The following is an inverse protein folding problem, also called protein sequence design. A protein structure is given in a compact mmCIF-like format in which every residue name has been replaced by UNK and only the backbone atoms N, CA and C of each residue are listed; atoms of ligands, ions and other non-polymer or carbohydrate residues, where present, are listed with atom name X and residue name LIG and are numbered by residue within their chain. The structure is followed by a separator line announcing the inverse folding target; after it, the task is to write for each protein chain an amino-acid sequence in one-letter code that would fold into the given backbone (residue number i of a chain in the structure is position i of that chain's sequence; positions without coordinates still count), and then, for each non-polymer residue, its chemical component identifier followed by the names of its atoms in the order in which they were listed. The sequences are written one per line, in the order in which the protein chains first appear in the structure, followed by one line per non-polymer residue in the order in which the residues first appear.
data_IF_044344184054
#
_entry.id   IF_044344184054
#
_cell.length_a   1.000
_cell.length_b   1.000
_cell.length_c   1.000
_cell.angle_alpha   90.00
_cell.angle_beta   90.00
_cell.angle_gamma   90.00
#
_symmetry.space_group_name_H-M   'P 1'
#
loop_
_entity.id
_entity.type
_entity.pdbx_description
1 polymer ?
#
# COMPACT_ATOMS: atom_id res chain seq x y z
N UNK A 1 -26.84 31.50 -8.06
CA UNK A 1 -27.49 30.16 -9.22
C UNK A 1 -26.12 29.80 -7.67
N UNK A 2 -26.32 29.19 -6.79
CA UNK A 2 -25.58 28.15 -5.83
C UNK A 2 -25.61 26.76 -6.74
N UNK A 3 -23.80 26.34 -7.02
CA UNK A 3 -23.36 25.22 -7.27
C UNK A 3 -23.47 24.35 -5.97
N UNK A 4 -24.48 23.33 -5.72
CA UNK A 4 -23.85 23.09 -4.19
C UNK A 4 -23.69 21.69 -5.00
N UNK A 5 -22.40 22.02 -4.87
CA UNK A 5 -21.53 20.50 -5.12
C UNK A 5 -21.55 19.32 -3.75
N UNK A 6 -22.30 18.49 -4.14
CA UNK A 6 -22.48 17.89 -3.10
C UNK A 6 -21.70 16.59 -2.68
N UNK A 7 -20.74 16.94 -1.50
CA UNK A 7 -19.48 16.38 -0.73
C UNK A 7 -20.54 15.24 -0.61
N UNK A 8 -20.36 13.77 -1.42
CA UNK A 8 -20.57 13.17 -0.83
C UNK A 8 -19.74 12.55 -0.24
N UNK A 9 -19.87 13.05 0.77
CA UNK A 9 -18.65 11.96 2.31
C UNK A 9 -18.46 10.94 1.99
N UNK A 10 -17.53 10.31 1.84
CA UNK A 10 -17.10 8.53 2.13
C UNK A 10 -17.83 8.19 3.51
N UNK A 11 -18.75 7.31 3.47
CA UNK A 11 -19.24 7.01 5.12
C UNK A 11 -18.83 6.28 5.94
N UNK A 12 -18.49 5.63 7.17
CA UNK A 12 -18.27 4.68 7.67
C UNK A 12 -18.64 3.28 7.67
N UNK A 13 -17.68 2.32 7.62
CA UNK A 13 -17.57 0.85 7.19
C UNK A 13 -17.28 -0.14 8.42
N UNK A 14 -17.81 -0.18 9.11
CA UNK A 14 -17.78 -1.40 10.48
C UNK A 14 -17.41 -2.57 10.58
N UNK A 15 -16.82 -3.09 9.69
CA UNK A 15 -15.90 -4.49 9.01
C UNK A 15 -15.35 -4.75 10.34
N UNK A 16 -14.99 -6.23 10.08
CA UNK A 16 -14.58 -6.38 11.19
C UNK A 16 -13.01 -6.31 11.44
N UNK A 17 -12.35 -6.11 12.96
CA UNK A 17 -11.09 -5.50 13.16
C UNK A 17 -9.85 -6.81 13.16
N UNK A 18 -10.54 -7.45 13.56
CA UNK A 18 -9.46 -8.70 14.24
C UNK A 18 -8.40 -9.34 12.91
N UNK A 19 -7.27 -8.94 13.59
CA UNK A 19 -6.03 -9.48 13.32
C UNK A 19 -5.58 -10.67 13.21
N UNK A 20 -4.92 -11.92 12.50
CA UNK A 20 -4.29 -13.28 13.02
C UNK A 20 -3.33 -13.05 14.36
N UNK A 21 -2.75 -13.55 14.94
CA UNK A 21 -2.53 -13.79 15.83
C UNK A 21 -0.55 -13.37 16.07
N UNK A 22 -0.20 -12.98 16.91
CA UNK A 22 0.99 -12.64 16.89
C UNK A 22 2.23 -13.90 16.11
N UNK A 23 3.67 -13.10 15.71
CA UNK A 23 4.15 -14.16 15.06
C UNK A 23 5.91 -13.92 15.55
N UNK A 24 6.53 -14.58 15.67
CA UNK A 24 8.35 -14.59 15.75
C UNK A 24 8.69 -13.72 14.82
N UNK A 25 8.53 -12.28 14.66
CA UNK A 25 9.34 -10.99 13.63
C UNK A 25 9.36 -9.97 14.72
N UNK A 26 9.56 -8.66 14.26
CA UNK A 26 9.62 -8.29 14.74
C UNK A 26 8.77 -6.87 15.15
N UNK A 27 7.93 -6.62 13.92
CA UNK A 27 6.96 -6.22 13.71
C UNK A 27 5.33 -7.08 14.10
N UNK A 28 5.17 -8.20 14.78
CA UNK A 28 4.38 -9.16 14.59
C UNK A 28 4.33 -9.69 16.30
N UNK A 29 4.82 -8.85 17.11
CA UNK A 29 4.14 -9.43 18.49
C UNK A 29 2.47 -9.44 18.87
N UNK A 30 2.92 -10.23 19.78
CA UNK A 30 1.03 -10.09 20.09
C UNK A 30 0.57 -8.73 20.77
N UNK A 31 1.29 -7.92 21.25
CA UNK A 31 0.85 -6.41 21.89
C UNK A 31 1.03 -5.62 20.53
N UNK A 32 1.78 -5.49 19.59
CA UNK A 32 1.91 -5.10 18.15
C UNK A 32 0.31 -5.05 17.61
N UNK A 33 0.29 -6.37 17.87
CA UNK A 33 -1.20 -6.84 17.26
C UNK A 33 -2.60 -6.07 17.79
N UNK A 34 -2.45 -6.14 19.36
CA UNK A 34 -3.64 -5.47 19.89
C UNK A 34 -4.01 -3.65 20.04
N UNK A 35 -2.72 -3.48 19.93
CA UNK A 35 -2.10 -1.84 19.17
C UNK A 35 -2.89 -1.91 18.15
N UNK A 36 -2.50 -2.39 17.30
CA UNK A 36 -3.12 -2.42 15.48
C UNK A 36 -4.11 -2.41 16.02
N UNK A 37 -5.37 -3.66 16.40
CA UNK A 37 -6.72 -4.00 16.14
C UNK A 37 -7.61 -2.80 16.74
N UNK A 38 -7.36 -2.62 18.08
CA UNK A 38 -7.82 -1.58 18.57
C UNK A 38 -7.69 -0.16 18.00
N UNK A 39 -6.68 0.36 17.21
CA UNK A 39 -6.30 1.88 16.98
C UNK A 39 -6.93 1.67 15.44
N UNK A 40 -6.98 0.64 14.61
CA UNK A 40 -7.03 0.91 13.53
C UNK A 40 -8.54 1.63 13.02
N UNK A 41 -8.54 2.45 12.18
CA UNK A 41 -9.04 3.81 11.62
C UNK A 41 -9.45 3.11 10.04
N UNK A 42 -8.51 2.97 9.71
CA UNK A 42 -8.69 2.24 8.15
C UNK A 42 -8.28 0.63 7.60
N UNK A 43 -8.28 -0.22 7.28
CA UNK A 43 -8.04 -0.97 6.78
C UNK A 43 -9.09 -1.88 5.34
N UNK A 44 -7.98 -2.02 4.52
CA UNK A 44 -9.14 -2.15 3.51
C UNK A 44 -8.11 -3.00 2.10
N UNK A 45 -8.09 -4.22 1.37
CA UNK A 45 -7.84 -4.88 0.75
C UNK A 45 -6.94 -3.52 -0.59
N UNK A 46 -6.05 -4.18 -0.49
CA UNK A 46 -4.95 -3.75 -1.78
C UNK A 46 -3.95 -4.55 -2.35
N UNK A 47 -4.36 -5.60 -2.75
CA UNK A 47 -3.93 -6.70 -3.46
C UNK A 47 -3.66 -6.51 -5.19
N UNK A 48 -3.60 -7.62 -5.72
CA UNK A 48 -3.52 -7.99 -7.08
C UNK A 48 -5.37 -7.62 -7.03
N UNK A 49 -6.04 -8.50 -6.88
CA UNK A 49 -7.86 -8.00 -7.22
C UNK A 49 -8.06 -6.80 -7.03
N UNK A 50 -7.92 -6.02 -5.87
CA UNK A 50 -8.17 -4.60 -6.05
C UNK A 50 -7.62 -3.85 -7.19
N UNK A 51 -6.47 -4.14 -7.92
CA UNK A 51 -5.44 -3.80 -9.13
C UNK A 51 -6.53 -4.43 -10.45
N UNK A 52 -7.18 -5.21 -10.53
CA UNK A 52 -7.93 -6.10 -11.36
C UNK A 52 -7.06 -6.59 -11.81
N UNK A 53 -5.93 -7.40 -11.76
CA UNK A 53 -5.03 -7.81 -12.71
C UNK A 53 -4.87 -9.07 -12.01
N UNK A 54 -5.39 -9.49 -11.34
CA UNK A 54 -5.63 -10.94 -10.53
C UNK A 54 -6.00 -12.45 -11.57
N UNK A 55 -5.06 -13.69 -11.48
CA UNK A 55 -5.19 -14.42 -12.30
C UNK A 55 -6.17 -15.46 -11.72
N UNK A 56 -7.82 -16.33 -12.23
CA UNK A 56 -8.80 -16.75 -11.58
C UNK A 56 -7.89 -17.99 -10.69
N UNK A 57 -8.14 -18.13 -9.36
CA UNK A 57 -7.83 -19.27 -8.13
C UNK A 57 -6.38 -19.19 -7.79
N UNK A 58 -5.94 -17.90 -7.52
CA UNK A 58 -5.02 -17.43 -6.89
C UNK A 58 -4.52 -16.37 -6.36
N UNK A 59 -5.70 -15.24 -5.88
CA UNK A 59 -5.78 -14.66 -4.90
C UNK A 59 -5.06 -14.51 -3.68
N UNK A 60 -4.32 -14.32 -2.98
CA UNK A 60 -3.72 -13.83 -2.18
C UNK A 60 -4.42 -12.81 -1.64
N UNK A 61 -5.02 -12.58 -0.24
CA UNK A 61 -5.59 -11.50 0.13
C UNK A 61 -4.52 -10.43 0.82
N UNK A 62 -4.09 -9.52 0.44
CA UNK A 62 -3.19 -8.58 0.85
C UNK A 62 -4.12 -7.59 1.51
N UNK A 63 -3.85 -7.08 2.61
CA UNK A 63 -4.66 -5.80 3.20
C UNK A 63 -3.69 -4.80 4.07
N UNK A 64 -4.53 -3.67 3.86
CA UNK A 64 -3.26 -2.69 4.41
C UNK A 64 -3.99 -1.65 4.91
N UNK A 65 -3.72 -0.88 6.59
CA UNK A 65 -4.85 -0.48 7.75
C UNK A 65 -3.58 0.73 7.67
N UNK A 66 -4.30 1.28 8.36
CA UNK A 66 -3.99 2.66 9.53
C UNK A 66 -4.48 2.72 10.94
N UNK A 67 -3.52 2.59 11.63
CA UNK A 67 -4.04 2.20 13.25
C UNK A 67 -3.46 3.97 14.17
N UNK A 68 -4.31 4.61 15.21
CA UNK A 68 -3.52 5.01 15.86
C UNK A 68 -3.54 4.85 17.60
N UNK A 69 -2.08 4.64 17.90
CA UNK A 69 -1.27 4.55 18.84
C UNK A 69 -2.21 5.11 20.23
N UNK A 70 -2.07 4.33 21.32
CA UNK A 70 -1.91 4.75 23.04
C UNK A 70 -1.11 5.69 23.23
N UNK A 71 -1.59 6.62 23.84
CA UNK A 71 -0.59 8.25 24.16
C UNK A 71 0.77 7.50 24.86
N UNK A 72 0.78 6.42 25.32
CA UNK A 72 2.44 6.22 26.27
C UNK A 72 3.26 5.45 24.80
N UNK A 73 2.52 4.92 23.69
CA UNK A 73 3.52 4.89 22.29
C UNK A 73 3.88 6.39 21.44
N UNK A 74 3.64 7.24 21.90
CA UNK A 74 3.42 8.37 20.93
C UNK A 74 4.33 9.57 21.58
N UNK A 75 3.66 9.77 22.83
CA UNK A 75 4.18 10.90 24.02
C UNK A 75 5.14 10.03 25.03
N UNK A 76 4.90 8.58 24.92
CA UNK A 76 5.74 8.17 25.96
C UNK A 76 7.22 7.82 25.42
N UNK A 77 8.14 6.97 26.34
CA UNK A 77 8.67 5.39 25.88
C UNK A 77 8.46 4.65 25.86
N UNK A 78 7.31 3.60 25.61
CA UNK A 78 6.71 2.85 25.27
C UNK A 78 7.15 1.92 24.08
N UNK A 79 7.36 1.25 24.00
CA UNK A 79 8.19 -0.46 23.18
C UNK A 79 6.82 -1.74 23.32
N UNK A 80 7.14 -2.53 22.02
CA UNK A 80 6.58 -3.40 22.12
C UNK A 80 8.00 -4.72 22.07
N UNK A 81 7.67 -5.74 22.63
CA UNK A 81 8.44 -7.27 22.43
C UNK A 81 8.38 -7.41 20.65
N UNK A 82 9.96 -7.37 19.85
CA UNK A 82 10.23 -7.82 18.85
C UNK A 82 10.09 -9.03 18.28
N UNK A 83 8.50 -9.87 18.86
CA UNK A 83 8.66 -10.96 18.10
C UNK A 83 7.61 -11.40 19.27
N UNK A 84 6.72 -12.90 19.09
CA UNK A 84 6.13 -13.62 20.38
C UNK A 84 7.18 -14.40 21.56
N UNK A 85 8.36 -14.79 20.89
CA UNK A 85 9.13 -15.33 21.32
C UNK A 85 10.49 -14.12 22.29
N UNK A 86 10.16 -13.04 21.73
CA UNK A 86 11.05 -12.03 22.28
C UNK A 86 11.01 -11.89 23.55
N UNK A 87 12.14 -12.36 24.78
CA UNK A 87 12.13 -12.30 26.13
C UNK A 87 12.68 -10.51 26.62
N UNK A 88 13.27 -10.55 25.72
CA UNK A 88 14.18 -8.60 26.40
C UNK A 88 14.33 -7.48 25.14
N UNK A 89 14.00 -7.93 24.23
CA UNK A 89 14.24 -7.36 23.19
C UNK A 89 13.26 -6.89 22.75
N UNK A 90 13.09 -5.36 22.33
CA UNK A 90 11.79 -4.59 21.96
C UNK A 90 12.12 -3.30 20.73
N UNK A 91 10.92 -3.09 20.03
CA UNK A 91 11.02 -2.24 18.28
C UNK A 91 10.21 -1.16 19.06
N UNK A 92 10.26 -0.26 18.69
CA UNK A 92 9.16 0.82 18.30
C UNK A 92 7.66 0.26 17.67
N UNK A 93 6.91 0.41 18.12
CA UNK A 93 5.52 -0.10 17.22
C UNK A 93 5.53 1.28 16.11
N UNK A 94 5.91 0.89 14.71
CA UNK A 94 5.49 1.40 13.54
C UNK A 94 4.49 1.29 13.05
N UNK A 95 4.00 -0.19 13.22
CA UNK A 95 3.92 -1.16 12.38
C UNK A 95 2.90 -2.75 12.71
N UNK A 96 2.02 -3.30 12.70
CA UNK A 96 1.68 -4.79 12.69
C UNK A 96 2.13 -5.75 11.10
N UNK A 97 2.54 -6.12 11.41
CA UNK A 97 3.18 -7.00 9.73
C UNK A 97 2.71 -8.78 10.36
N UNK A 98 1.88 -9.16 9.15
CA UNK A 98 1.54 -11.07 9.63
C UNK A 98 1.18 -11.22 7.86
N UNK A 99 1.77 -12.75 7.62
CA UNK A 99 1.27 -13.27 6.48
C UNK A 99 0.98 -14.54 7.83
N UNK A 100 -0.36 -14.88 6.69
CA UNK A 100 -0.72 -16.16 7.77
C UNK A 100 -0.44 -17.64 7.17
N UNK A 101 0.87 -17.50 5.96
CA UNK A 101 1.64 -18.15 5.25
C UNK A 101 2.55 -18.32 6.33
N UNK A 102 2.69 -18.00 7.46
CA UNK A 102 4.12 -18.34 7.79
C UNK A 102 3.89 -19.22 8.91
N UNK A 103 2.30 -19.56 9.25
CA UNK A 103 2.17 -20.66 10.53
C UNK A 103 2.72 -22.17 9.74
N UNK A 104 2.52 -22.13 8.72
CA UNK A 104 3.16 -23.50 7.96
C UNK A 104 4.93 -23.74 8.02
N UNK A 105 5.08 -25.09 8.50
CA UNK A 105 6.38 -25.29 7.99
C UNK A 105 7.15 -24.74 7.36
N UNK A 106 8.45 -24.40 7.52
CA UNK A 106 9.13 -23.11 6.97
C UNK A 106 9.08 -21.60 7.68
N UNK A 107 8.10 -21.23 7.85
CA UNK A 107 7.75 -19.75 8.88
C UNK A 107 8.36 -18.39 7.67
N UNK A 108 8.60 -17.94 8.20
CA UNK A 108 8.73 -16.69 7.55
C UNK A 108 9.69 -16.84 5.88
N UNK A 109 10.46 -17.63 5.57
CA UNK A 109 10.52 -18.07 4.65
C UNK A 109 9.38 -18.53 3.23
N UNK A 110 8.35 -18.81 3.71
CA UNK A 110 6.90 -19.08 2.79
C UNK A 110 6.47 -17.92 2.03
N UNK A 111 6.46 -18.34 1.02
CA UNK A 111 5.52 -17.55 -0.24
C UNK A 111 4.07 -17.37 0.52
N UNK A 112 3.50 -16.48 0.24
CA UNK A 112 1.74 -16.14 0.47
C UNK A 112 1.14 -16.77 -1.20
N UNK A 113 0.10 -17.45 -1.03
CA UNK A 113 -0.52 -18.23 -1.95
C UNK A 113 -2.22 -17.58 -1.79
N UNK A 114 -2.80 -18.38 -2.84
CA UNK A 114 -4.21 -18.66 -2.58
C UNK A 114 -4.54 -18.97 -1.18
N UNK A 115 -5.41 -18.07 -0.77
CA UNK A 115 -6.16 -18.20 0.35
C UNK A 115 -5.19 -17.76 1.97
N UNK A 116 -4.08 -17.00 1.74
CA UNK A 116 -3.34 -16.60 2.52
C UNK A 116 -3.82 -15.54 2.82
N UNK A 117 -3.70 -14.89 3.93
CA UNK A 117 -3.84 -13.27 4.52
C UNK A 117 -2.24 -12.56 4.79
N UNK A 118 -2.19 -11.41 3.82
CA UNK A 118 -1.02 -10.75 4.20
C UNK A 118 -1.71 -9.38 4.41
N UNK A 119 -1.11 -9.04 6.04
CA UNK A 119 -2.47 -8.03 6.38
C UNK A 119 -1.05 -6.73 6.99
N UNK A 120 -0.65 -5.67 6.50
CA UNK A 120 0.24 -4.24 7.47
C UNK A 120 -1.11 -3.47 7.96
N UNK A 121 -0.43 -3.47 8.94
CA UNK A 121 -1.15 -1.80 9.40
C UNK A 121 -0.35 -1.31 10.11
N UNK A 122 0.13 0.10 9.70
CA UNK A 122 0.62 0.97 10.11
C UNK A 122 0.39 1.93 10.97
N UNK A 123 1.25 2.52 11.78
CA UNK A 123 0.90 3.41 12.83
C UNK A 123 0.72 4.49 11.93
N UNK A 124 -0.83 5.77 12.56
CA UNK A 124 -0.89 6.79 11.41
C UNK A 124 0.33 8.04 11.61
N UNK A 125 0.95 7.93 12.56
CA UNK A 125 2.57 8.88 12.40
C UNK A 125 3.10 8.12 10.60
N UNK A 126 3.79 6.83 11.11
CA UNK A 126 4.24 6.30 9.93
C UNK A 126 3.95 6.37 8.70
N UNK A 127 2.80 5.84 8.49
CA UNK A 127 1.84 6.04 7.08
C UNK A 127 1.96 7.45 6.31
N UNK A 128 1.59 8.32 7.57
CA UNK A 128 1.30 9.70 6.87
C UNK A 128 2.39 10.41 6.65
N UNK A 129 3.34 9.74 7.31
CA UNK A 129 5.12 9.82 6.68
C UNK A 129 5.50 9.62 5.26
N UNK A 130 4.80 8.61 4.68
CA UNK A 130 5.18 7.58 4.24
C UNK A 130 4.47 8.19 2.70
N UNK A 131 3.02 8.69 2.99
CA UNK A 131 2.48 8.72 2.27
C UNK A 131 2.08 10.69 1.75
N UNK A 132 3.00 11.65 2.55
CA UNK A 132 3.34 12.76 2.33
C UNK A 132 4.90 12.75 1.70
N UNK A 133 5.12 11.52 1.35
CA UNK A 133 6.75 11.84 0.05
C UNK A 133 6.65 10.73 -0.97
N UNK A 134 4.94 10.57 -0.97
CA UNK A 134 5.03 9.97 -2.29
C UNK A 134 4.60 8.87 -2.58
N UNK A 135 4.85 7.67 -1.08
CA UNK A 135 5.31 6.21 -1.40
C UNK A 135 3.66 5.91 -2.32
N UNK A 136 3.72 5.07 -3.02
CA UNK A 136 3.18 4.31 -3.81
C UNK A 136 1.86 3.69 -3.42
N UNK A 137 2.69 2.58 -2.82
CA UNK A 137 2.01 1.95 -1.99
C UNK A 137 0.85 2.04 -0.62
N UNK A 138 1.11 3.00 0.07
CA UNK A 138 0.64 3.47 0.98
C UNK A 138 -0.06 4.41 0.72
N UNK A 139 -0.27 5.05 -0.54
CA UNK A 139 -1.45 5.92 -1.16
C UNK A 139 -2.81 5.26 -1.48
N UNK A 140 -2.11 4.12 -1.68
CA UNK A 140 -3.29 3.43 -2.49
C UNK A 140 -4.71 3.52 -1.80
N UNK A 141 -4.38 3.08 -0.37
CA UNK A 141 -5.72 2.64 0.53
C UNK A 141 -6.47 4.24 0.79
N UNK A 142 -5.87 5.21 -0.06
CA UNK A 142 -6.98 6.22 0.22
C UNK A 142 -7.90 6.09 -1.25
N UNK A 143 -7.73 5.24 -2.44
CA UNK A 143 -7.96 5.53 -3.08
C UNK A 143 -9.15 4.34 -3.84
N UNK A 144 -8.77 3.03 -2.92
CA UNK A 144 -9.71 1.66 -2.90
C UNK A 144 -11.35 1.67 -2.98
N UNK A 145 -11.81 1.50 -3.60
CA UNK A 145 -13.44 1.74 -3.77
C UNK A 145 -14.03 0.86 -1.96
N UNK A 146 -15.71 1.33 -1.92
CA UNK A 146 -15.66 0.95 -0.61
C UNK A 146 -15.92 -0.44 -0.56
N UNK A 147 -16.05 -1.13 -1.34
CA UNK A 147 -16.90 -2.45 -1.41
C UNK A 147 -15.38 -3.49 -1.21
N UNK A 148 -14.03 -2.76 -1.35
CA UNK A 148 -13.13 -3.38 -0.78
C UNK A 148 -12.73 -3.21 0.49
N UNK A 149 -13.23 -2.03 1.12
CA UNK A 149 -13.06 -1.45 2.20
C UNK A 149 -13.64 -2.76 3.37
N UNK A 150 -12.78 -2.80 4.49
CA UNK A 150 -12.47 -3.88 5.14
C UNK A 150 -13.81 -3.25 6.48
N UNK A 151 -12.83 -1.98 7.19
CA UNK A 151 -12.93 -0.99 8.27
C UNK A 151 -12.52 0.01 7.54
N UNK A 152 -13.00 1.44 8.43
CA UNK A 152 -13.61 2.96 8.34
C UNK A 152 -14.09 3.89 9.01
N UNK A 153 -13.65 4.13 10.18
CA UNK A 153 -14.87 5.16 10.60
C UNK A 153 -14.75 6.33 10.29
N UNK A 154 -14.93 7.68 11.66
CA UNK A 154 -14.89 8.87 11.07
C UNK A 154 -13.59 9.29 10.99
N UNK A 155 -12.42 9.08 11.29
CA UNK A 155 -10.87 9.34 10.99
C UNK A 155 -10.86 9.33 9.82
N UNK A 156 -10.59 7.13 9.68
CA UNK A 156 -10.35 6.77 8.43
C UNK A 156 -11.49 7.60 7.24
N UNK A 157 -12.58 8.06 7.28
CA UNK A 157 -13.73 8.71 6.59
C UNK A 157 -13.21 10.14 5.77
N UNK A 158 -12.74 10.57 7.20
CA UNK A 158 -12.09 12.04 6.68
C UNK A 158 -11.23 12.26 6.14
N UNK A 159 -9.86 11.19 6.18
CA UNK A 159 -8.61 11.06 6.14
C UNK A 159 -8.51 10.52 4.36
N UNK A 160 -9.63 9.53 3.94
CA UNK A 160 -9.79 9.68 2.58
C UNK A 160 -10.89 10.00 1.69
N UNK A 161 -11.86 11.22 2.34
CA UNK A 161 -12.23 12.19 1.62
C UNK A 161 -11.17 13.05 1.00
N UNK A 162 -10.23 13.41 2.14
CA UNK A 162 -8.86 14.56 1.78
C UNK A 162 -7.95 13.70 1.30
N UNK A 163 -8.04 12.83 0.30
CA UNK A 163 -6.81 11.70 -0.27
C UNK A 163 -6.02 13.19 -0.93
N UNK A 164 -6.77 13.78 -1.76
CA UNK A 164 -6.11 15.09 -2.93
C UNK A 164 -4.86 16.05 -1.95
N UNK A 165 -5.06 15.75 -0.60
CA UNK A 165 -3.79 16.79 0.30
C UNK A 165 -2.59 15.88 0.26
N UNK A 166 -2.65 14.98 -0.05
CA UNK A 166 -1.49 14.15 -0.13
C UNK A 166 -0.98 13.64 -1.20
N UNK A 167 -1.51 14.09 -2.14
CA UNK A 167 -0.67 14.00 -3.73
C UNK A 167 0.01 15.24 -4.19
N UNK A 168 0.96 15.09 -4.50
CA UNK A 168 1.93 16.25 -5.18
C UNK A 168 3.45 15.40 -6.07
N UNK A 169 3.47 16.26 -6.61
CA UNK A 169 4.83 16.58 -7.42
C UNK A 169 5.95 15.40 -6.62
N UNK A 170 6.03 15.21 -5.50
CA UNK A 170 7.23 14.54 -4.61
C UNK A 170 6.64 12.85 -5.09
N UNK A 171 5.92 12.54 -5.17
CA UNK A 171 5.46 11.16 -5.84
C UNK A 171 5.65 10.79 -7.00
N UNK A 172 6.32 11.51 -7.78
CA UNK A 172 7.08 11.69 -9.09
C UNK A 172 8.60 10.74 -9.00
N UNK A 173 9.38 11.01 -8.00
CA UNK A 173 10.83 10.36 -7.53
C UNK A 173 10.33 9.27 -6.78
N UNK A 174 9.36 8.79 -6.02
CA UNK A 174 8.88 7.69 -5.78
C UNK A 174 8.39 6.94 -6.38
N UNK A 175 7.61 6.77 -7.43
CA UNK A 175 7.36 6.11 -8.45
C UNK A 175 7.73 5.36 -9.51
N UNK A 176 9.60 6.54 -9.56
CA UNK A 176 10.75 6.09 -11.08
C UNK A 176 11.20 4.95 -9.83
N UNK A 177 11.71 5.76 -8.91
CA UNK A 177 12.64 4.76 -8.09
C UNK A 177 11.77 3.10 -7.93
N UNK A 178 10.42 3.57 -7.40
CA UNK A 178 9.70 1.61 -7.50
C UNK A 178 10.13 1.65 -8.61
N UNK A 179 9.47 1.78 -9.93
CA UNK A 179 9.65 0.99 -11.12
C UNK A 179 11.12 0.46 -11.33
N UNK A 180 12.20 1.52 -11.36
CA UNK A 180 13.19 1.33 -11.28
C UNK A 180 13.80 -0.08 -11.03
N UNK A 181 13.02 -0.30 -9.46
CA UNK A 181 13.50 -1.56 -8.28
C UNK A 181 12.68 -2.99 -9.55
N UNK A 182 11.59 -2.68 -9.33
CA UNK A 182 11.08 -3.35 -10.64
C UNK A 182 11.51 -4.25 -11.21
N UNK A 183 11.83 -2.97 -12.54
CA UNK A 183 12.40 -3.25 -13.61
C UNK A 183 14.36 -4.41 -13.27
N UNK A 184 14.51 -3.83 -12.36
CA UNK A 184 16.19 -4.39 -12.09
C UNK A 184 15.96 -6.09 -11.67
N UNK A 185 14.83 -5.93 -10.60
CA UNK A 185 14.14 -7.52 -10.52
C UNK A 185 13.69 -8.19 -11.45
N UNK A 186 13.19 -7.73 -12.46
CA UNK A 186 12.80 -8.46 -13.55
C UNK A 186 14.24 -8.63 -14.69
N UNK A 187 14.92 -7.83 -14.62
CA UNK A 187 15.97 -8.56 -15.30
C UNK A 187 16.93 -9.17 -14.91
N UNK A 188 17.28 -9.84 -13.78
CA UNK A 188 18.22 -10.24 -12.48
C UNK A 188 19.33 -9.46 -12.23
N UNK A 189 19.65 -8.20 -12.93
CA UNK A 189 20.66 -7.90 -12.81
C UNK A 189 21.56 -8.01 -11.10
N UNK A 190 22.83 -8.01 -11.38
CA UNK A 190 23.25 -8.04 -10.01
C UNK A 190 22.91 -7.40 -8.73
N UNK A 191 22.56 -8.60 -7.87
CA UNK A 191 22.32 -8.35 -6.39
C UNK A 191 20.30 -7.91 -6.48
N UNK A 192 19.81 -8.07 -7.68
CA UNK A 192 18.37 -8.64 -7.40
C UNK A 192 17.72 -9.99 -7.47
N UNK A 193 17.35 -10.20 -6.30
CA UNK A 193 16.32 -11.39 -6.01
C UNK A 193 15.02 -11.55 -7.42
N UNK A 194 15.59 -11.99 -8.41
CA UNK A 194 14.72 -12.86 -9.02
C UNK A 194 13.78 -13.74 -8.29
N UNK A 195 12.31 -13.21 -8.00
CA UNK A 195 11.82 -13.91 -6.96
C UNK A 195 11.24 -15.36 -7.41
N UNK A 196 11.02 -15.40 -8.79
CA UNK A 196 10.21 -16.08 -9.62
C UNK A 196 11.20 -17.36 -10.61
N UNK A 197 12.53 -17.75 -10.51
CA UNK A 197 12.99 -18.43 -11.34
C UNK A 197 12.12 -19.48 -12.57
N UNK A 198 10.67 -20.06 -11.54
CA UNK A 198 10.50 -20.53 -12.62
C UNK A 198 9.05 -20.05 -14.00
N UNK A 199 8.98 -18.52 -13.61
CA UNK A 199 8.61 -17.51 -14.72
C UNK A 199 9.91 -17.36 -15.61
N UNK A 200 10.30 -17.02 -15.42
CA UNK A 200 12.03 -16.99 -16.16
C UNK A 200 11.89 -18.32 -16.76
N UNK A 201 11.83 -19.15 -16.35
CA UNK A 201 12.18 -20.29 -17.19
C UNK A 201 10.92 -20.32 -18.17
N UNK A 202 9.82 -19.90 -18.14
CA UNK A 202 9.14 -20.42 -18.54
C UNK A 202 8.45 -19.45 -19.70
N UNK A 203 8.69 -18.15 -19.21
CA UNK A 203 8.65 -16.59 -20.87
C UNK A 203 9.50 -15.86 -20.89
N UNK A 204 10.86 -16.08 -20.04
CA UNK A 204 12.23 -15.46 -20.41
C UNK A 204 12.48 -14.53 -19.71
N UNK A 205 11.52 -14.12 -18.94
CA UNK A 205 11.25 -12.86 -17.57
C UNK A 205 10.43 -13.51 -16.45
N UNK A 206 10.46 -12.39 -15.63
CA UNK A 206 9.47 -12.71 -14.04
C UNK A 206 8.57 -11.85 -14.85
N UNK A 207 7.29 -12.17 -15.31
CA UNK A 207 6.10 -11.79 -15.43
C UNK A 207 5.31 -10.71 -14.39
N UNK A 208 5.64 -11.61 -13.32
CA UNK A 208 4.65 -10.45 -12.24
C UNK A 208 5.62 -9.49 -11.71
N UNK A 209 6.90 -9.14 -11.66
CA UNK A 209 7.84 -7.83 -11.99
C UNK A 209 7.88 -7.28 -12.71
N UNK A 210 7.40 -7.68 -13.78
CA UNK A 210 7.18 -6.97 -15.21
C UNK A 210 5.80 -6.36 -15.32
N UNK A 211 4.70 -7.05 -14.92
CA UNK A 211 3.10 -6.27 -14.53
C UNK A 211 3.72 -5.45 -13.66
N UNK A 212 4.28 -5.47 -13.09
CA UNK A 212 4.27 -4.68 -11.46
C UNK A 212 4.72 -3.31 -12.10
N UNK A 213 5.93 -3.50 -12.52
CA UNK A 213 6.73 -2.06 -12.99
C UNK A 213 5.74 -1.23 -13.73
N UNK A 214 5.25 -1.59 -15.26
CA UNK A 214 4.35 -1.10 -15.70
C UNK A 214 2.77 -0.55 -14.78
N UNK A 215 2.29 -1.50 -14.20
CA UNK A 215 1.20 -1.08 -13.14
C UNK A 215 1.38 0.43 -12.22
N UNK A 216 2.56 0.05 -11.94
CA UNK A 216 3.15 1.93 -10.83
C UNK A 216 3.67 3.13 -12.33
N UNK A 217 4.07 2.39 -13.37
CA UNK A 217 4.12 3.68 -14.59
C UNK A 217 2.73 4.01 -14.82
N UNK A 218 1.83 3.39 -15.17
CA UNK A 218 0.68 3.77 -15.68
C UNK A 218 -0.08 4.23 -14.56
N UNK A 219 -0.54 3.79 -13.13
CA UNK A 219 -0.78 4.50 -11.68
C UNK A 219 -0.43 6.05 -11.76
N UNK A 220 1.31 6.04 -11.80
CA UNK A 220 2.04 7.02 -11.38
C UNK A 220 1.82 8.42 -12.17
N UNK A 221 1.60 8.36 -13.48
CA UNK A 221 0.98 9.03 -14.82
C UNK A 221 -0.49 9.28 -14.38
N UNK A 222 -1.40 8.76 -14.13
CA UNK A 222 -2.76 8.88 -13.85
C UNK A 222 -2.74 9.52 -12.26
N UNK A 223 -1.90 9.36 -11.49
CA UNK A 223 -1.74 10.32 -10.05
C UNK A 223 -1.14 11.42 -10.27
N UNK A 224 -0.39 11.67 -11.07
CA UNK A 224 0.49 12.95 -11.52
C UNK A 224 -0.47 13.88 -12.19
N UNK A 225 -1.03 13.19 -13.08
CA UNK A 225 -1.72 14.25 -14.34
C UNK A 225 -3.47 14.70 -13.87
N UNK A 226 -4.08 13.29 -12.70
CA UNK A 226 -5.54 13.59 -12.25
C UNK A 226 -5.16 14.40 -10.86
N UNK A 227 -4.26 14.07 -10.10
CA UNK A 227 -4.55 13.74 -8.52
C UNK A 227 -5.17 12.67 -8.20
N UNK A 228 -5.34 11.80 -8.90
CA UNK A 228 -5.92 10.23 -8.26
C UNK A 228 -5.48 8.93 -8.80
N UNK A 229 -5.93 7.83 -7.82
CA UNK A 229 -5.74 6.69 -8.80
C UNK A 229 -7.39 5.96 -8.62
N UNK A 230 -7.17 5.17 -9.83
CA UNK A 230 -8.71 4.58 -10.09
C UNK A 230 -8.07 3.21 -10.07
N UNK A 231 -9.31 2.21 -9.39
CA UNK A 231 -9.03 1.07 -8.92
C UNK A 231 -10.52 0.61 -8.86
N UNK A 232 -10.67 -0.65 -9.93
CA UNK A 232 -9.78 -1.04 -10.64
C UNK A 232 -8.85 -0.87 -11.50
N UNK A 233 -7.59 -1.03 -11.84
CA UNK A 233 -7.08 -0.62 -13.40
C UNK A 233 -7.52 -0.01 -14.39
N UNK A 234 -8.02 1.31 -15.36
CA UNK A 234 -8.65 1.46 -16.00
C UNK A 234 -8.84 0.22 -17.05
N UNK A 235 -9.69 -0.11 -17.49
CA UNK A 235 -9.95 -1.63 -18.54
C UNK A 235 -8.54 -1.41 -19.70
N UNK A 236 -8.36 -0.17 -20.39
CA UNK A 236 -7.63 -0.04 -21.26
C UNK A 236 -6.07 -0.39 -21.00
N UNK A 237 -5.78 -0.33 -19.98
CA UNK A 237 -4.13 -0.53 -19.43
C UNK A 237 -4.56 -1.81 -18.46
N UNK A 238 -5.44 -1.94 -17.92
CA UNK A 238 -5.79 -3.69 -17.24
C UNK A 238 -5.66 -4.27 -18.17
N UNK A 239 -6.09 -5.22 -19.33
CA UNK A 239 -5.91 -5.85 -20.00
C UNK A 239 -4.53 -5.72 -20.56
N UNK A 240 -3.68 -5.02 -20.79
CA UNK A 240 -2.13 -5.12 -21.60
C UNK A 240 -1.21 -5.96 -19.87
N UNK A 241 -1.86 -5.14 -19.12
CA UNK A 241 -1.34 -5.51 -17.93
C UNK A 241 -1.40 -7.23 -17.74
N UNK A 242 -2.51 -7.90 -17.70
CA UNK A 242 -2.85 -9.28 -17.77
C UNK A 242 -2.24 -9.59 -18.81
N UNK A 243 -2.16 -9.76 -20.26
CA UNK A 243 -1.10 -9.93 -20.93
C UNK A 243 0.19 -10.23 -20.73
N UNK A 244 0.92 -8.91 -20.43
CA UNK A 244 2.14 -9.03 -19.78
C UNK A 244 2.02 -10.05 -18.66
N UNK A 245 0.99 -10.02 -17.58
CA UNK A 245 1.07 -11.18 -16.65
C UNK A 245 1.10 -12.60 -16.95
N UNK A 246 0.47 -13.31 -18.04
CA UNK A 246 0.17 -14.08 -18.78
C UNK A 246 1.43 -14.62 -19.79
N UNK A 247 2.62 -13.57 -19.43
CA UNK A 247 3.15 -13.94 -20.52
C UNK A 247 3.64 -13.59 -22.21
N UNK A 248 2.43 -13.09 -22.85
CA UNK A 248 2.05 -13.16 -23.94
C UNK A 248 2.58 -11.76 -24.89
N UNK A 249 3.42 -11.10 -23.95
CA UNK A 249 3.75 -10.18 -24.32
C UNK A 249 5.56 -10.51 -24.31
N UNK A 250 6.67 -9.91 -25.47
CA UNK A 250 7.68 -10.31 -25.70
C UNK A 250 8.45 -8.96 -24.86
N UNK A 251 9.91 -9.50 -24.13
CA UNK A 251 10.20 -8.99 -23.53
C UNK A 251 10.56 -7.09 -23.85
N UNK A 252 10.95 -7.18 -25.23
CA UNK A 252 11.07 -6.06 -25.30
C UNK A 252 10.40 -5.17 -25.56
N UNK A 253 8.90 -5.60 -25.86
CA UNK A 253 7.84 -4.83 -25.41
C UNK A 253 7.36 -4.46 -24.56
N UNK A 254 7.43 -5.22 -23.79
CA UNK A 254 7.21 -4.99 -21.89
C UNK A 254 8.62 -3.68 -21.62
N UNK A 255 9.97 -3.86 -21.69
CA UNK A 255 10.59 -3.07 -21.81
C UNK A 255 10.71 -1.56 -22.31
N UNK A 256 10.26 -1.82 -23.56
CA UNK A 256 9.65 -0.87 -24.37
C UNK A 256 8.80 0.26 -23.42
N UNK A 257 7.23 -0.37 -23.38
CA UNK A 257 6.41 0.06 -22.49
C UNK A 257 6.94 0.44 -20.95
N UNK A 258 7.55 0.16 -20.21
CA UNK A 258 8.37 0.66 -19.24
C UNK A 258 9.16 2.15 -19.33
N UNK A 259 10.04 2.22 -20.28
CA UNK A 259 10.59 3.07 -20.69
C UNK A 259 10.09 4.14 -20.96
N UNK A 260 8.90 4.15 -22.05
CA UNK A 260 7.71 4.81 -22.46
C UNK A 260 6.85 5.52 -20.92
N UNK A 261 6.82 4.44 -19.82
CA UNK A 261 6.10 5.06 -18.50
C UNK A 261 7.02 5.76 -17.99
N UNK A 262 8.06 5.61 -17.65
CA UNK A 262 9.16 6.32 -17.06
C UNK A 262 9.36 7.67 -17.78
N UNK A 263 9.59 8.28 -19.04
CA UNK A 263 9.74 9.05 -19.55
C UNK A 263 8.52 10.09 -19.58
N UNK A 264 7.34 9.73 -19.49
CA UNK A 264 6.36 10.02 -18.72
C UNK A 264 6.42 10.61 -17.40
N UNK A 265 6.45 9.76 -16.62
CA UNK A 265 6.85 9.98 -15.29
C UNK A 265 7.86 11.39 -14.97
N UNK A 266 8.95 11.23 -16.01
CA UNK A 266 9.58 12.01 -15.97
C UNK A 266 8.97 13.79 -16.19
N UNK A 267 8.17 13.43 -17.74
CA UNK A 267 7.59 14.87 -17.93
C UNK A 267 7.13 15.24 -16.66
N UNK A 268 6.30 14.89 -16.40
CA UNK A 268 5.03 15.00 -15.19
C UNK A 268 5.84 15.30 -14.25
N UNK A 269 7.19 14.95 -13.64
CA UNK A 269 7.78 15.73 -12.62
C UNK A 269 7.30 17.18 -12.01
N UNK A 270 7.29 18.14 -13.02
CA UNK A 270 6.87 19.29 -13.36
C UNK A 270 5.65 19.87 -13.33
N UNK A 271 4.40 19.05 -13.74
CA UNK A 271 3.25 18.75 -14.13
C UNK A 271 2.53 19.50 -13.29
N UNK A 272 2.07 21.24 -13.45
CA UNK A 272 0.94 21.90 -12.75
C UNK A 272 -0.42 21.45 -12.31
N UNK A 273 -0.29 20.27 -12.50
CA UNK A 273 -1.40 19.25 -12.55
C UNK A 273 -1.89 19.39 -11.00
N UNK A 274 -1.07 18.69 -10.27
CA UNK A 274 -1.02 18.30 -8.60
C UNK A 274 -0.06 19.77 -8.59
N UNK A 275 -0.60 19.67 -7.27
CA UNK A 275 0.33 20.61 -6.15
C UNK A 275 1.97 20.26 -5.96
N UNK A 276 2.85 21.12 -6.08
CA UNK A 276 3.91 21.01 -5.74
C UNK A 276 4.56 20.28 -4.66
N UNK A 277 3.85 20.43 -3.30
CA UNK A 277 3.73 20.38 -2.51
C UNK A 277 2.55 19.66 -1.53
N UNK A 278 2.73 18.44 -0.43
CA UNK A 278 1.60 17.82 -0.12
C UNK A 278 0.87 19.17 1.11
N UNK A 279 -0.01 18.68 1.67
CA UNK A 279 -0.64 19.66 2.66
C UNK A 279 -0.41 19.17 4.05
N UNK A 280 0.75 19.48 3.90
CA UNK A 280 1.56 19.01 5.60
C UNK A 280 0.51 19.73 6.77
N UNK A 281 0.35 20.80 6.45
CA UNK A 281 -0.35 21.75 7.92
C UNK A 281 -1.69 20.68 8.30
N UNK A 282 -2.39 20.87 7.16
CA UNK A 282 -3.65 19.55 7.03
C UNK A 282 -3.75 18.29 7.43
N UNK A 283 -2.40 17.60 7.20
CA UNK A 283 -1.84 16.19 8.00
C UNK A 283 -1.55 16.42 9.05
N UNK A 284 -0.90 17.26 9.71
CA UNK A 284 -0.41 17.70 10.79
C UNK A 284 -1.41 17.88 11.58
N UNK A 285 -2.26 18.84 11.63
CA UNK A 285 -3.86 18.82 12.63
C UNK A 285 -4.54 17.47 12.43
N UNK A 286 -4.56 16.84 11.34
CA UNK A 286 -5.59 15.47 11.39
C UNK A 286 -5.13 14.98 12.29
N UNK A 287 -3.79 14.27 12.18
CA UNK A 287 -2.96 13.73 13.47
C UNK A 287 -3.54 14.25 14.43
N UNK A 288 -3.26 15.31 14.80
CA UNK A 288 -3.49 15.82 15.98
C UNK A 288 -4.87 15.62 16.95
N UNK A 289 -5.80 15.96 15.62
CA UNK A 289 -7.26 15.96 16.48
C UNK A 289 -8.04 14.39 16.31
N UNK A 290 -7.35 13.43 15.52
CA UNK A 290 -7.64 11.75 15.44
C UNK A 290 -6.93 11.41 16.46
N UNK A 291 -5.64 11.85 17.07
CA UNK A 291 -4.85 11.25 18.36
C UNK A 291 -6.03 11.47 19.78
N UNK A 292 -5.61 13.03 19.61
CA UNK A 292 -7.12 13.66 21.07
C UNK A 292 -8.31 12.92 21.13
N UNK A 293 -9.13 12.35 20.03
CA UNK A 293 -10.46 12.00 20.06
C UNK A 293 -10.19 10.68 20.32
N UNK A 294 -8.66 9.69 19.74
CA UNK A 294 -9.23 8.56 20.03
C UNK A 294 -8.45 8.40 21.52
N UNK A 295 -7.74 9.15 22.00
CA UNK A 295 -7.30 8.69 23.49
C UNK A 295 -8.19 8.98 24.35
N UNK A 296 -9.50 10.23 24.01
CA UNK A 296 -10.30 10.10 24.81
C UNK A 296 -11.45 9.05 25.05
N UNK A 297 -11.69 8.39 24.17
CA UNK A 297 -12.33 7.01 23.53
C UNK A 297 -12.01 5.89 24.51
N UNK A 298 -10.70 5.97 24.45
CA UNK A 298 -9.86 4.81 25.16
C UNK A 298 -9.23 5.00 26.44
#
# INVERSE_FOLDING_TARGET
MTCDREQSGRSTILGDRTLPAGFDHPHASEQARRIAEQGTILRAQVGSGVHGTSIAGQDDRDEMGICLEPPEYVTGIARVPAGVDAETTTVEFEQYQRHTVWDQPGGLANRSGAGDLDVVIYSARKWARLALAGNPTVLLVLFVPDEEVVYRDEAGAELVSNAHRFVSQLAADRFLGYLAAQRSAMTGQSGAHTNRPELVAEHGYDTKFAMHALRLGVQGIELLSTGRITLPVPESDREYLRSIRRGEIPLYEVVAAIDNAEQKLISLRESSAVAAEPDREWVNAWLHRSYLDHWRRT
#
